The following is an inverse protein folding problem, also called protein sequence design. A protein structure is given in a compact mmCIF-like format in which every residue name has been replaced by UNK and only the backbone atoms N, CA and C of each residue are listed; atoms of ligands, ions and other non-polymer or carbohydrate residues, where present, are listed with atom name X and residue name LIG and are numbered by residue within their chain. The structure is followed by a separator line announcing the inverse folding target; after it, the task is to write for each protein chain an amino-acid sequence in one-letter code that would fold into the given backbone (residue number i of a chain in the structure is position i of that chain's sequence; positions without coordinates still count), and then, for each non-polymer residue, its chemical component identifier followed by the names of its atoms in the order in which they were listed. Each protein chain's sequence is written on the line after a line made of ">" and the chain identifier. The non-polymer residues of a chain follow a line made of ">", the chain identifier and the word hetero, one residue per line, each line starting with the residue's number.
data_IF_146922812393
#
_entry.id   IF_146922812393
#
_cell.length_a   1.000
_cell.length_b   1.000
_cell.length_c   1.000
_cell.angle_alpha   90.00
_cell.angle_beta   90.00
_cell.angle_gamma   90.00
#
_symmetry.space_group_name_H-M   'P 1'
#
loop_
_entity.id
_entity.type
_entity.pdbx_description
1 polymer ?
#
# COMPACT_ATOMS: atom_id res chain seq x y z
N UNK A 1 -4.37 16.84 10.46
CA UNK A 1 -5.07 15.47 10.23
C UNK A 1 -5.23 15.54 8.81
N UNK A 2 -4.43 14.15 8.08
CA UNK A 2 -4.22 14.17 6.77
C UNK A 2 -5.56 13.25 6.07
N UNK A 3 -6.28 14.30 4.77
CA UNK A 3 -7.31 14.08 4.05
C UNK A 3 -6.80 13.18 2.61
N UNK A 4 -7.66 11.89 3.18
CA UNK A 4 -7.20 10.73 2.23
C UNK A 4 -7.46 11.83 0.50
N UNK A 5 -8.00 12.75 0.48
CA UNK A 5 -8.10 13.36 -0.95
C UNK A 5 -6.76 13.85 -1.07
N UNK A 6 -5.98 14.16 -0.17
CA UNK A 6 -4.70 15.17 -0.65
C UNK A 6 -3.57 13.87 -0.42
N UNK A 7 -3.47 13.02 -0.61
CA UNK A 7 -2.85 11.64 -0.24
C UNK A 7 -2.28 11.40 -2.34
N UNK A 8 -0.93 11.23 -2.26
CA UNK A 8 -0.58 10.33 -3.50
C UNK A 8 -0.51 8.72 -2.92
N UNK A 9 -1.04 8.30 -3.69
CA UNK A 9 -1.33 6.63 -3.66
C UNK A 9 -0.31 6.29 -4.52
N UNK A 10 0.52 4.86 -4.49
CA UNK A 10 0.90 4.04 -5.24
C UNK A 10 0.38 2.30 -4.74
N UNK A 11 -0.27 2.03 -6.50
CA UNK A 11 -1.40 0.72 -6.23
C UNK A 11 -0.43 -0.20 -6.90
N UNK A 12 -0.26 -1.31 -6.28
CA UNK A 12 0.62 -2.18 -6.60
C UNK A 12 0.02 -3.56 -6.53
N UNK A 13 -0.19 -4.22 -7.62
CA UNK A 13 -0.87 -5.42 -7.61
C UNK A 13 -0.85 -5.96 -9.00
N UNK A 14 -0.07 -7.11 -9.83
CA UNK A 14 -0.08 -7.63 -11.19
C UNK A 14 -1.80 -7.85 -11.43
N UNK A 15 -2.46 -7.95 -10.91
CA UNK A 15 -3.44 -7.98 -11.35
C UNK A 15 -4.48 -6.59 -12.16
N UNK A 16 -4.50 -6.36 -13.07
CA UNK A 16 -5.40 -5.08 -13.94
C UNK A 16 -6.73 -4.68 -12.87
N UNK A 17 -7.31 -5.44 -12.77
CA UNK A 17 -8.99 -5.58 -12.50
C UNK A 17 -8.53 -5.21 -11.07
N UNK A 18 -7.79 -5.83 -10.21
CA UNK A 18 -7.64 -4.95 -8.60
C UNK A 18 -7.34 -3.82 -8.64
N UNK A 19 -6.58 -3.77 -9.36
CA UNK A 19 -5.83 -2.19 -9.64
C UNK A 19 -6.62 -1.03 -9.86
N UNK A 20 -7.41 -1.39 -10.54
CA UNK A 20 -8.83 -0.87 -11.43
C UNK A 20 -9.91 -0.39 -9.74
N UNK A 21 -10.03 -1.44 -9.48
CA UNK A 21 -11.09 -2.00 -8.19
C UNK A 21 -10.65 -0.92 -7.04
N UNK A 22 -9.19 -1.27 -6.99
CA UNK A 22 -8.56 0.14 -5.11
C UNK A 22 -8.86 1.47 -5.98
N UNK A 23 -8.04 1.36 -7.33
CA UNK A 23 -8.27 2.69 -7.64
C UNK A 23 -9.73 3.85 -7.97
N UNK A 24 -10.75 2.92 -8.02
CA UNK A 24 -12.20 3.08 -7.75
C UNK A 24 -12.58 3.29 -6.50
N UNK A 25 -12.30 2.84 -5.79
CA UNK A 25 -12.73 2.86 -4.10
C UNK A 25 -11.73 3.85 -3.36
N UNK A 26 -10.98 4.47 -4.13
CA UNK A 26 -10.01 5.47 -3.56
C UNK A 26 -10.64 6.80 -4.31
N UNK A 27 -11.19 6.69 -5.31
CA UNK A 27 -12.22 7.85 -5.93
C UNK A 27 -13.05 8.05 -5.11
N UNK A 28 -14.10 7.23 -4.73
CA UNK A 28 -14.85 7.20 -4.04
C UNK A 28 -15.09 7.98 -2.87
N UNK A 29 -13.81 8.28 -2.15
CA UNK A 29 -13.23 8.96 -0.86
C UNK A 29 -12.90 9.87 -1.44
N UNK A 30 -12.88 10.51 -2.55
CA UNK A 30 -12.14 11.52 -3.04
C UNK A 30 -11.10 11.43 -3.82
N UNK A 31 -10.41 10.84 -3.32
CA UNK A 31 -8.96 10.67 -4.29
C UNK A 31 -8.71 10.35 -5.65
N UNK A 32 -8.02 11.08 -6.67
CA UNK A 32 -8.10 11.24 -7.71
C UNK A 32 -6.18 11.11 -7.96
N UNK A 33 -5.66 10.87 -7.40
CA UNK A 33 -4.35 11.14 -7.37
C UNK A 33 -3.71 9.45 -6.76
N UNK A 34 -4.20 8.48 -8.36
CA UNK A 34 -3.24 7.00 -7.62
C UNK A 34 -3.07 6.51 -8.60
N UNK A 35 -1.69 6.61 -8.77
CA UNK A 35 -1.07 5.90 -9.95
C UNK A 35 -0.74 4.27 -9.71
N UNK A 36 -0.76 3.49 -10.59
CA UNK A 36 -0.79 2.09 -10.43
C UNK A 36 0.96 1.52 -11.09
N UNK A 37 0.90 0.12 -10.51
CA UNK A 37 2.08 -0.65 -11.09
C UNK A 37 1.78 -1.66 -10.45
N UNK A 38 2.65 -2.72 -12.09
CA UNK A 38 2.07 -3.99 -12.36
C UNK A 38 2.93 -4.90 -11.04
N UNK A 39 4.48 -4.76 -10.81
CA UNK A 39 5.03 -5.31 -10.03
C UNK A 39 5.58 -4.38 -8.43
N UNK A 40 6.65 -5.84 -8.10
CA UNK A 40 7.23 -4.28 -6.94
C UNK A 40 8.33 -4.04 -7.52
N UNK A 41 8.84 -4.35 -8.92
CA UNK A 41 10.27 -3.81 -9.14
C UNK A 41 9.53 -2.70 -9.84
N UNK A 42 8.54 -2.54 -10.55
CA UNK A 42 8.31 -1.04 -11.51
C UNK A 42 8.15 -0.42 -10.32
N UNK A 43 7.26 -0.96 -9.36
CA UNK A 43 6.82 0.63 -8.19
C UNK A 43 7.82 0.63 -7.77
N UNK A 44 8.82 0.07 -7.39
CA UNK A 44 10.23 0.70 -6.45
C UNK A 44 10.76 1.50 -7.39
N UNK A 45 11.27 1.19 -8.31
CA UNK A 45 11.09 2.35 -9.57
C UNK A 45 10.27 3.78 -9.92
N UNK A 46 9.16 3.49 -9.62
CA UNK A 46 8.22 4.62 -9.62
C UNK A 46 8.34 5.33 -8.23
N UNK A 47 8.61 4.83 -7.43
CA UNK A 47 9.04 5.40 -5.53
C UNK A 47 10.50 6.10 -5.88
N UNK A 48 11.61 5.75 -6.09
CA UNK A 48 12.41 6.47 -6.60
C UNK A 48 12.38 7.79 -7.19
N UNK A 49 11.33 7.93 -8.43
CA UNK A 49 11.39 8.80 -9.22
C UNK A 49 10.24 9.86 -9.17
N UNK A 50 9.76 9.65 -8.27
CA UNK A 50 8.75 10.56 -7.91
C UNK A 50 8.06 10.19 -6.29
N UNK A 51 7.31 11.24 -5.59
CA UNK A 51 6.54 11.64 -4.19
C UNK A 51 5.76 11.13 -4.22
N UNK A 52 5.60 10.13 -3.31
CA UNK A 52 4.22 9.70 -3.07
C UNK A 52 3.60 9.55 -1.39
N UNK A 53 2.66 9.39 -1.29
CA UNK A 53 2.44 9.21 0.75
C UNK A 53 1.85 8.09 1.12
N UNK A 54 1.80 7.13 0.18
CA UNK A 54 1.17 5.95 0.73
C UNK A 54 0.75 4.88 -0.43
N UNK A 55 1.63 3.37 0.37
CA UNK A 55 1.59 2.39 -0.78
C UNK A 55 0.87 1.08 -0.38
N UNK A 56 -0.11 0.81 -1.19
CA UNK A 56 -1.06 -0.34 -1.37
C UNK A 56 -0.92 -1.53 -2.24
N UNK A 57 -0.27 -2.03 -1.64
CA UNK A 57 0.10 -3.54 -2.81
C UNK A 57 -0.16 -4.67 -2.06
N UNK A 58 -0.38 -5.65 -3.04
CA UNK A 58 -0.48 -7.08 -2.74
C UNK A 58 0.61 -7.53 -2.31
N UNK A 59 0.57 -8.20 -2.10
CA UNK A 59 1.52 -9.75 -1.60
C UNK A 59 2.38 -10.78 -2.58
N UNK A 60 1.80 -11.41 -3.62
CA UNK A 60 2.02 -12.22 -4.26
C UNK A 60 2.25 -11.33 -6.09
N UNK A 61 3.52 -11.34 -6.16
CA UNK A 61 3.65 -10.57 -7.80
C UNK A 61 5.04 -11.40 -8.05
N UNK A 62 4.96 -11.10 -10.00
CA UNK A 62 5.78 -11.57 -10.33
C UNK A 62 7.53 -10.93 -10.16
N UNK A 63 8.47 -10.90 -10.23
CA UNK A 63 9.62 -10.26 -10.31
C UNK A 63 9.68 -9.93 -9.30
N UNK A 64 9.09 -9.05 -8.38
CA UNK A 64 9.83 -8.54 -7.12
C UNK A 64 8.12 -8.54 -6.32
N UNK A 65 8.02 -9.25 -5.42
CA UNK A 65 6.49 -9.70 -4.55
C UNK A 65 6.75 -8.66 -3.22
N UNK A 66 5.47 -8.56 -3.24
CA UNK A 66 5.31 -7.43 -1.82
C UNK A 66 6.07 -7.45 -0.59
N UNK A 67 6.66 -8.45 -0.10
CA UNK A 67 7.57 -8.28 0.59
C UNK A 67 8.73 -7.94 0.61
N UNK A 68 9.41 -8.16 -1.07
CA UNK A 68 10.62 -7.98 -1.33
C UNK A 68 10.56 -6.46 -1.67
N UNK A 69 9.32 -5.81 -1.80
CA UNK A 69 9.10 -4.29 -2.27
C UNK A 69 9.12 -3.80 -0.51
N UNK A 70 8.53 -4.20 0.05
CA UNK A 70 8.62 -3.54 1.79
C UNK A 70 10.03 -3.55 1.94
N UNK A 71 10.51 -4.82 2.17
CA UNK A 71 12.37 -4.37 2.37
C UNK A 71 12.67 -3.64 1.56
N UNK A 72 13.03 -3.48 0.28
CA UNK A 72 13.34 -2.45 -0.31
C UNK A 72 13.24 -1.09 -0.19
N UNK A 73 11.63 -0.45 0.28
CA UNK A 73 11.38 0.40 0.68
C UNK A 73 11.90 0.99 2.06
N UNK A 74 11.85 -0.03 2.92
CA UNK A 74 12.26 0.01 4.40
C UNK A 74 13.77 -0.15 4.55
N UNK A 75 14.60 -0.27 3.30
CA UNK A 75 16.09 -0.44 3.33
C UNK A 75 16.45 1.44 2.93
N UNK A 76 15.43 2.04 2.44
CA UNK A 76 15.65 3.02 1.64
C UNK A 76 15.66 4.35 2.39
N UNK A 77 16.62 4.99 2.66
CA UNK A 77 16.85 6.16 3.73
C UNK A 77 15.54 7.56 2.71
N UNK A 78 14.96 7.44 1.91
CA UNK A 78 13.77 8.20 1.70
C UNK A 78 12.66 8.01 1.24
N UNK A 79 13.13 6.07 1.54
CA UNK A 79 11.38 5.95 1.56
C UNK A 79 11.03 4.78 2.34
N UNK A 80 11.97 5.13 3.58
CA UNK A 80 11.52 4.22 4.42
C UNK A 80 10.48 5.01 5.38
N UNK A 81 9.92 5.87 5.52
CA UNK A 81 8.55 6.56 6.25
C UNK A 81 7.67 6.44 5.50
N UNK A 82 7.50 5.86 4.27
CA UNK A 82 6.63 5.79 3.52
C UNK A 82 5.67 4.37 4.44
N UNK A 83 3.70 4.78 4.93
CA UNK A 83 3.39 3.45 5.29
C UNK A 83 3.11 2.97 3.48
N UNK A 84 3.07 1.21 4.30
CA UNK A 84 2.65 0.05 2.81
C UNK A 84 1.57 -0.48 3.78
N UNK A 85 0.61 -0.58 3.04
CA UNK A 85 -0.80 -1.48 4.00
C UNK A 85 -0.54 -2.68 2.50
N UNK A 86 -0.24 -3.52 3.16
CA UNK A 86 -0.22 -5.07 2.52
C UNK A 86 -2.01 -5.86 2.31
N UNK A 87 -1.85 -6.16 1.00
CA UNK A 87 -2.99 -6.92 0.14
C UNK A 87 -2.76 -8.50 0.55
N UNK A 88 -3.75 -8.89 1.63
CA UNK A 88 -3.50 -10.83 1.16
C UNK A 88 -4.66 -11.35 0.58
N UNK A 89 -4.86 -12.35 -0.40
CA UNK A 89 -6.04 -12.78 -0.82
C UNK A 89 -6.49 -13.82 0.50
N UNK A 90 -5.50 -14.24 1.46
CA UNK A 90 -6.04 -15.19 2.48
C UNK A 90 -5.51 -14.54 3.95
N UNK A 91 -5.98 -14.86 4.89
CA UNK A 91 -5.49 -14.12 5.87
C UNK A 91 -4.42 -15.62 6.66
N UNK A 92 -3.66 -15.53 6.08
CA UNK A 92 -2.54 -16.85 6.78
C UNK A 92 -2.40 -15.57 7.95
N UNK A 93 -2.15 -16.56 9.23
CA UNK A 93 -1.69 -16.34 10.25
C UNK A 93 0.18 -15.54 9.78
N UNK A 94 0.89 -16.43 8.77
CA UNK A 94 2.40 -16.62 8.53
C UNK A 94 2.87 -15.37 8.01
N UNK A 95 1.60 -15.30 6.92
CA UNK A 95 1.73 -13.50 5.99
C UNK A 95 1.76 -12.66 6.62
N UNK A 96 0.30 -12.44 7.53
CA UNK A 96 0.08 -11.25 8.54
C UNK A 96 1.27 -11.06 9.68
N UNK A 97 2.00 -12.18 10.34
CA UNK A 97 3.41 -11.77 10.99
C UNK A 97 4.69 -11.47 10.17
N UNK A 98 4.57 -12.37 9.18
CA UNK A 98 5.84 -11.19 8.26
C UNK A 98 5.65 -10.06 7.63
N UNK A 99 4.21 -9.48 7.51
CA UNK A 99 4.13 -7.83 7.37
C UNK A 99 4.65 -7.16 8.16
N UNK A 100 4.12 -7.45 9.94
CA UNK A 100 3.76 -6.63 10.39
C UNK A 100 5.58 -6.83 11.10
N UNK A 101 5.93 -8.05 10.88
CA UNK A 101 7.84 -7.89 11.51
C UNK A 101 8.52 -7.07 10.17
N UNK A 102 8.46 -7.04 9.07
CA UNK A 102 9.02 -6.63 7.75
C UNK A 102 8.46 -4.98 7.86
N UNK A 103 7.82 -4.44 8.99
CA UNK A 103 7.95 -2.40 8.67
C UNK A 103 5.99 -2.56 7.79
N UNK A 104 5.05 -3.84 7.67
CA UNK A 104 4.18 -2.80 7.30
C UNK A 104 3.25 -1.97 8.04
N UNK A 105 2.74 -1.06 7.69
CA UNK A 105 1.70 -0.07 7.98
C UNK A 105 0.44 -1.13 8.55
N UNK A 106 0.09 -1.91 7.95
CA UNK A 106 -1.09 -2.73 8.17
C UNK A 106 -1.21 -3.53 6.99
N UNK A 107 -2.28 -4.78 7.23
CA UNK A 107 -2.69 -5.47 5.87
C UNK A 107 -4.23 -5.15 5.90
N UNK A 108 -4.92 -5.77 4.89
CA UNK A 108 -6.17 -5.86 4.54
C UNK A 108 -6.31 -7.88 3.58
N UNK A 109 -7.39 -8.29 3.93
CA UNK A 109 -7.61 -8.99 3.40
C UNK A 109 -8.79 -8.97 1.94
N UNK A 110 -8.59 -9.60 0.62
CA UNK A 110 -9.75 -9.76 -0.02
C UNK A 110 -10.80 -10.78 -0.21
N UNK A 111 -11.52 -10.50 -0.49
CA UNK A 111 -11.96 -9.07 -0.99
C UNK A 111 -12.35 -8.11 -0.03
N UNK A 112 -12.37 -6.70 -0.34
CA UNK A 112 -12.97 -5.79 0.77
C UNK A 112 -13.64 -4.98 0.26
N UNK A 113 -14.48 -4.34 1.21
CA UNK A 113 -14.95 -2.72 1.01
C UNK A 113 -14.82 -1.52 1.04
N UNK A 114 -14.88 -0.84 0.56
CA UNK A 114 -14.52 0.72 0.52
C UNK A 114 -14.08 0.98 2.15
N UNK A 115 -15.78 0.62 3.14
CA UNK A 115 -15.55 0.94 4.31
C UNK A 115 -14.32 0.30 5.20
N UNK A 116 -13.87 -0.66 5.19
CA UNK A 116 -13.00 -1.42 5.43
C UNK A 116 -11.27 -0.71 4.76
N UNK A 117 -11.22 -0.60 3.56
CA UNK A 117 -10.02 -0.02 3.21
C UNK A 117 -10.30 1.35 3.75
N UNK A 118 -11.00 2.47 3.75
CA UNK A 118 -10.82 3.71 4.35
C UNK A 118 -10.37 3.65 5.39
N UNK A 119 -11.21 2.57 6.68
CA UNK A 119 -11.00 2.43 7.96
C UNK A 119 -9.37 2.28 7.68
N UNK A 120 -8.90 1.64 7.35
CA UNK A 120 -7.51 1.06 7.65
C UNK A 120 -6.60 2.28 7.17
N UNK A 121 -6.60 2.87 6.08
CA UNK A 121 -5.97 3.87 5.68
C UNK A 121 -6.32 5.44 6.78
N UNK A 122 -6.79 5.57 7.15
CA UNK A 122 -7.60 6.50 8.60
C UNK A 122 -6.62 6.05 9.71
N UNK A 123 -6.39 5.28 9.77
CA UNK A 123 -5.48 4.22 11.10
C UNK A 123 -4.11 4.47 10.97
N UNK A 124 -4.20 4.04 9.94
CA UNK A 124 -2.49 4.00 9.56
C UNK A 124 -2.15 5.69 9.57
N UNK A 125 -2.73 6.19 9.45
CA UNK A 125 -2.34 7.75 8.78
C UNK A 125 -2.44 8.42 10.37
N UNK A 126 -3.33 8.39 11.04
CA UNK A 126 -3.57 8.63 12.59
C UNK A 126 -2.77 8.35 13.39
N UNK A 127 -2.39 7.19 13.35
CA UNK A 127 -0.81 6.47 13.90
C UNK A 127 0.61 7.64 14.08
N UNK A 128 0.58 7.55 12.38
CA UNK A 128 1.90 8.38 12.13
C UNK A 128 1.64 9.50 12.20
N UNK A 129 0.56 10.65 12.52
CA UNK A 129 0.87 11.44 12.87
C UNK A 129 0.59 11.46 14.17
N UNK A 130 0.16 10.67 14.97
CA UNK A 130 0.53 10.62 16.80
C UNK A 130 2.18 10.01 16.83
N UNK A 131 2.84 9.30 15.90
CA UNK A 131 4.09 8.89 16.16
C UNK A 131 5.14 10.01 15.91
N UNK A 132 4.97 11.07 15.31
CA UNK A 132 5.65 12.22 14.26
C UNK A 132 5.61 12.72 14.50
#
# INVERSE_FOLDING_TARGET
>A
MSDISQLKFLVVDDFSTMRRIVRGLLKEMGNNNADEAEDGSIALHMLKGKAYDFVVSDINMPNMNGFDLLKAIKADANLKHLPVLMVTAEARKEDIVLAVQSGAAGYIVKPFTKATLEDKIIKIMQKRAAAG
#
